data_IF_428738732253
#
_entry.id   IF_428738732253
#
_cell.length_a   1.000
_cell.length_b   1.000
_cell.length_c   1.000
_cell.angle_alpha   90.00
_cell.angle_beta   90.00
_cell.angle_gamma   90.00
#
_symmetry.space_group_name_H-M   'P 1'
#
loop_
_entity.id
_entity.type
_entity.pdbx_description
1 polymer ?
#
# COMPACT_ATOMS: atom_id res chain seq x y z
N UNK A 1 -9.10 18.21 17.08
CA UNK A 1 -10.02 17.07 15.89
C UNK A 1 -9.23 15.50 15.43
N UNK A 2 -7.90 16.08 15.55
CA UNK A 2 -6.96 14.72 14.50
C UNK A 2 -7.01 13.70 15.98
N UNK A 3 -5.98 14.13 17.22
CA UNK A 3 -6.70 12.92 18.37
C UNK A 3 -7.65 12.16 18.47
N UNK A 4 -8.94 12.43 17.78
CA UNK A 4 -9.98 11.98 18.01
C UNK A 4 -9.54 10.40 16.78
N UNK A 5 -9.40 11.32 15.61
CA UNK A 5 -9.22 10.54 14.36
C UNK A 5 -8.49 9.36 14.98
N UNK A 6 -7.16 9.22 15.47
CA UNK A 6 -6.22 8.68 15.53
C UNK A 6 -6.09 7.58 16.64
N UNK A 7 -7.38 7.76 17.44
CA UNK A 7 -8.03 7.24 18.48
C UNK A 7 -8.85 6.14 17.88
N UNK A 8 -9.62 6.82 16.54
CA UNK A 8 -10.78 5.75 16.29
C UNK A 8 -9.85 4.46 14.86
N UNK A 9 -9.06 5.42 14.12
CA UNK A 9 -8.17 4.85 13.27
C UNK A 9 -7.26 3.63 14.17
N UNK A 10 -6.65 3.66 15.11
CA UNK A 10 -5.89 2.92 15.76
C UNK A 10 -7.19 1.57 16.19
N UNK A 11 -8.52 2.20 16.90
CA UNK A 11 -8.93 1.07 17.37
C UNK A 11 -9.69 0.02 16.22
N UNK A 12 -10.16 0.65 14.99
CA UNK A 12 -10.29 0.24 14.07
C UNK A 12 -9.38 -0.79 13.35
N UNK A 13 -7.90 -0.51 13.32
CA UNK A 13 -6.88 -1.14 12.89
C UNK A 13 -6.29 -2.53 13.64
N UNK A 14 -7.16 -1.79 15.22
CA UNK A 14 -7.16 -3.42 16.36
C UNK A 14 -8.27 -4.31 16.02
N UNK A 15 -9.50 -3.74 14.82
CA UNK A 15 -10.28 -4.66 15.28
C UNK A 15 -10.56 -5.61 14.05
N UNK A 16 -9.47 -5.00 12.57
CA UNK A 16 -9.27 -5.72 11.27
C UNK A 16 -8.13 -6.77 11.62
N UNK A 17 -7.79 -6.99 12.64
CA UNK A 17 -7.06 -7.86 13.23
C UNK A 17 -7.19 -8.97 12.24
N UNK A 18 -8.28 -9.82 12.27
CA UNK A 18 -8.40 -10.96 11.06
C UNK A 18 -9.16 -10.74 9.97
N UNK A 19 -8.44 -8.83 9.62
CA UNK A 19 -9.31 -8.60 7.87
C UNK A 19 -7.74 -8.18 7.27
N UNK A 20 -6.82 -9.26 7.18
CA UNK A 20 -5.39 -8.39 6.99
C UNK A 20 -5.48 -7.02 6.16
N UNK A 21 -6.20 -8.12 4.46
CA UNK A 21 -6.14 -6.65 3.42
C UNK A 21 -6.80 -5.42 3.50
N UNK A 22 -7.59 -5.32 4.45
CA UNK A 22 -8.81 -3.93 4.78
C UNK A 22 -7.61 -3.39 5.83
N UNK A 23 -7.22 -3.85 6.61
CA UNK A 23 -6.16 -3.10 7.76
C UNK A 23 -4.86 -2.85 6.95
N UNK A 24 -4.33 -3.30 6.05
CA UNK A 24 -3.48 -2.60 4.98
C UNK A 24 -4.10 -1.47 4.42
N UNK A 25 -5.29 -1.24 4.02
CA UNK A 25 -5.71 -0.32 3.16
C UNK A 25 -6.24 0.83 3.69
N UNK A 26 -6.81 0.24 5.42
CA UNK A 26 -7.33 1.79 6.35
C UNK A 26 -5.73 2.21 6.78
N UNK A 27 -4.78 1.47 6.87
CA UNK A 27 -3.55 1.92 7.15
C UNK A 27 -2.68 2.86 6.09
N UNK A 28 -2.68 2.32 4.99
CA UNK A 28 -2.27 2.88 3.91
C UNK A 28 -2.96 4.50 3.95
N UNK A 29 -4.24 4.67 3.92
CA UNK A 29 -5.31 5.17 3.50
C UNK A 29 -5.01 6.53 4.80
N UNK A 30 -4.39 6.04 6.04
CA UNK A 30 -4.41 6.59 7.17
C UNK A 30 -3.57 7.10 7.72
N UNK A 31 -2.47 6.17 7.74
CA UNK A 31 -0.82 6.49 8.39
C UNK A 31 -1.14 5.94 9.79
N UNK A 32 -2.26 5.44 9.76
CA UNK A 32 -2.63 5.02 11.26
C UNK A 32 -2.75 3.42 11.71
N UNK A 33 -2.02 2.50 13.17
CA UNK A 33 -1.04 3.40 13.85
C UNK A 33 0.81 3.67 12.55
N UNK A 34 1.13 5.01 13.69
CA UNK A 34 2.60 5.28 13.18
C UNK A 34 3.22 4.18 12.78
N UNK A 35 3.28 3.06 12.10
CA UNK A 35 3.99 1.94 11.98
C UNK A 35 5.43 2.51 11.60
N UNK A 36 6.45 1.75 12.48
CA UNK A 36 7.59 1.52 11.50
C UNK A 36 7.97 0.57 10.71
N UNK A 37 9.32 0.89 9.60
CA UNK A 37 9.36 -0.41 8.66
C UNK A 37 10.43 -1.44 10.19
N UNK A 38 10.61 -2.52 9.08
CA UNK A 38 11.20 -3.75 9.83
C UNK A 38 12.54 -3.25 9.80
N UNK A 39 13.50 -3.88 10.87
CA UNK A 39 15.03 -2.90 11.05
C UNK A 39 16.18 -3.82 9.69
N UNK A 40 15.68 -4.94 9.04
CA UNK A 40 16.05 -5.55 7.89
C UNK A 40 15.44 -5.53 6.55
N UNK A 41 14.51 -4.13 6.49
CA UNK A 41 13.87 -4.16 5.40
C UNK A 41 15.12 -3.98 4.14
N UNK A 42 14.87 -4.46 2.54
CA UNK A 42 15.21 -4.22 1.77
C UNK A 42 14.71 -3.25 0.55
N UNK A 43 13.50 -2.17 1.12
CA UNK A 43 12.89 -1.82 0.26
C UNK A 43 13.40 -0.23 0.80
N UNK A 44 14.16 0.20 0.90
CA UNK A 44 14.67 1.98 1.14
C UNK A 44 14.14 2.14 2.51
N UNK A 45 14.00 1.52 3.61
CA UNK A 45 12.76 2.02 5.01
C UNK A 45 11.60 2.55 4.83
N UNK A 46 11.02 1.67 3.83
CA UNK A 46 9.57 1.97 3.70
C UNK A 46 8.55 0.44 3.56
N UNK A 47 7.58 1.01 3.84
CA UNK A 47 6.39 0.11 3.82
C UNK A 47 5.67 0.00 2.94
N UNK A 48 5.78 -1.22 1.99
CA UNK A 48 4.98 -1.01 0.50
C UNK A 48 3.76 -0.53 0.70
N UNK A 49 3.23 0.01 -0.37
CA UNK A 49 1.78 0.33 -0.36
C UNK A 49 0.98 -0.34 -1.89
N UNK A 50 1.36 -0.98 -2.70
CA UNK A 50 1.19 -1.83 -3.23
C UNK A 50 1.98 -3.20 -3.40
N UNK A 51 1.05 -4.15 -4.28
CA UNK A 51 1.50 -5.10 -4.78
C UNK A 51 2.62 -4.68 -6.47
N UNK A 52 3.23 -5.78 -7.29
CA UNK A 52 3.38 -5.67 -8.17
C UNK A 52 2.49 -6.58 -9.14
N UNK A 53 2.31 -5.75 -10.18
CA UNK A 53 1.90 -6.73 -11.10
C UNK A 53 2.39 -7.86 -11.56
N UNK A 54 1.78 -9.24 -11.66
CA UNK A 54 2.16 -10.83 -12.44
C UNK A 54 3.35 -10.33 -13.43
N UNK A 55 4.15 -11.08 -12.88
CA UNK A 55 5.78 -11.02 -13.84
C UNK A 55 4.80 -12.00 -15.86
N UNK A 56 4.54 -12.22 -15.73
CA UNK A 56 3.33 -13.21 -16.71
C UNK A 56 2.95 -12.38 -17.24
N UNK A 57 2.02 -11.06 -16.65
CA UNK A 57 1.45 -10.13 -17.56
C UNK A 57 2.42 -9.34 -18.60
N UNK A 58 3.68 -9.28 -17.84
CA UNK A 58 4.68 -8.44 -18.81
C UNK A 58 5.17 -8.92 -20.10
N UNK A 59 4.88 -10.56 -20.02
CA UNK A 59 5.08 -11.14 -21.23
C UNK A 59 4.23 -11.61 -21.93
N UNK A 60 3.13 -11.95 -21.58
CA UNK A 60 1.62 -12.49 -22.03
C UNK A 60 0.75 -11.05 -22.44
N UNK A 61 1.20 -10.36 -21.87
CA UNK A 61 0.32 -9.04 -22.05
C UNK A 61 0.86 -7.65 -22.04
N UNK A 62 2.00 -7.66 -22.58
CA UNK A 62 2.78 -6.41 -22.23
C UNK A 62 2.61 -5.51 -22.82
N UNK A 63 1.54 -5.31 -24.01
CA UNK A 63 0.52 -3.55 -23.89
C UNK A 63 0.27 -3.04 -23.27
N UNK A 64 -0.97 -3.71 -22.58
CA UNK A 64 -1.58 -3.63 -21.56
C UNK A 64 -0.90 -3.13 -20.40
N UNK A 65 0.45 -4.13 -19.82
CA UNK A 65 1.25 -3.87 -18.93
C UNK A 65 1.67 -2.34 -19.03
N UNK A 66 2.02 -1.75 -20.21
CA UNK A 66 3.03 -0.73 -20.32
C UNK A 66 2.35 0.30 -20.48
N UNK A 67 0.89 0.26 -20.80
CA UNK A 67 0.13 1.48 -21.16
C UNK A 67 -0.51 1.60 -19.46
N UNK A 68 -0.18 0.58 -18.77
CA UNK A 68 -1.29 0.88 -17.36
C UNK A 68 0.12 1.82 -16.31
N UNK A 69 1.40 0.94 -16.58
CA UNK A 69 2.86 2.12 -16.15
C UNK A 69 2.91 3.12 -16.80
N UNK A 70 2.27 3.61 -17.57
CA UNK A 70 2.77 4.94 -18.40
C UNK A 70 1.30 5.81 -17.74
N UNK A 71 0.67 5.03 -16.96
CA UNK A 71 -0.92 5.85 -16.37
C UNK A 71 -0.79 5.96 -15.25
N UNK A 72 0.26 5.37 -14.66
CA UNK A 72 -0.34 4.94 -12.81
C UNK A 72 1.34 5.00 -12.16
N UNK A 73 2.37 5.12 -13.10
CA UNK A 73 4.51 5.07 -13.35
C UNK A 73 4.29 4.00 -12.42
N UNK A 74 6.10 4.25 -12.37
CA UNK A 74 6.72 2.59 -12.49
C UNK A 74 6.24 1.85 -11.37
N UNK A 75 5.45 0.21 -11.94
CA UNK A 75 5.06 -1.00 -11.46
C UNK A 75 6.62 -1.12 -10.34
N UNK A 76 6.01 -0.42 -9.17
CA UNK A 76 7.34 -0.42 -8.01
C UNK A 76 6.27 -0.40 -6.73
N UNK A 77 6.88 -1.02 -5.67
CA UNK A 77 6.19 -1.60 -4.31
C UNK A 77 5.61 0.05 -3.56
N UNK A 78 6.28 0.94 -4.28
CA UNK A 78 6.01 2.45 -3.51
C UNK A 78 5.57 3.43 -4.16
N UNK A 79 4.98 2.79 -5.63
CA UNK A 79 4.39 3.85 -6.25
C UNK A 79 2.77 4.03 -5.53
N UNK A 80 2.14 5.01 -5.32
CA UNK A 80 1.02 4.89 -4.88
C UNK A 80 0.02 4.75 -5.73
N UNK A 81 -0.95 3.82 -5.21
CA UNK A 81 -2.48 4.23 -6.12
C UNK A 81 -3.27 5.10 -6.00
N UNK A 82 -4.22 5.63 -6.90
CA UNK A 82 -5.16 6.69 -6.97
C UNK A 82 -5.72 7.32 -5.89
N UNK A 83 -6.59 6.27 -5.22
CA UNK A 83 -6.95 6.45 -4.09
C UNK A 83 -6.48 6.74 -2.70
N UNK A 84 -4.82 6.81 -2.78
CA UNK A 84 -3.85 6.96 -1.74
C UNK A 84 -3.19 8.44 -2.03
N UNK A 85 -3.25 8.83 -3.79
CA UNK A 85 -2.50 10.01 -3.90
C UNK A 85 -3.32 11.41 -3.13
#
# INVERSE_FOLDING_TARGET
>A
QQEKLSKIGLQKWISLFFQGLEAWFDWRRTGIPALQPGVSNQNNDLIPVRFRYPIIEQSLNSASYNEAIQRQGPDDLNSKMWHLK
#
